data_IF_744371443410
#
_entry.id   IF_744371443410
#
_cell.length_a   1.000
_cell.length_b   1.000
_cell.length_c   1.000
_cell.angle_alpha   90.00
_cell.angle_beta   90.00
_cell.angle_gamma   90.00
#
_symmetry.space_group_name_H-M   'P 1'
#
loop_
_entity.id
_entity.type
_entity.pdbx_description
1 polymer ?
#
# COMPACT_ATOMS: atom_id res chain seq x y z
N UNK A 1 5.05 0.18 -32.49
CA UNK A 1 5.42 0.48 -31.79
C UNK A 1 7.61 0.15 -32.08
N UNK A 2 8.72 0.94 -31.85
CA UNK A 2 9.47 0.42 -32.06
C UNK A 2 10.74 -0.65 -31.33
N UNK A 3 11.00 -1.56 -32.17
CA UNK A 3 11.30 -2.53 -31.21
C UNK A 3 13.02 -2.39 -30.62
N UNK A 4 12.33 -2.91 -28.91
CA UNK A 4 13.87 -2.62 -28.41
C UNK A 4 15.11 -2.58 -28.49
N UNK A 5 15.51 -3.35 -29.68
CA UNK A 5 16.95 -3.15 -30.28
C UNK A 5 17.33 -2.13 -30.72
N UNK A 6 16.42 -1.08 -31.00
CA UNK A 6 16.72 0.59 -31.57
C UNK A 6 16.46 1.68 -30.65
N UNK A 7 16.34 1.14 -29.44
CA UNK A 7 15.78 1.86 -28.16
C UNK A 7 17.41 2.72 -27.82
N UNK A 8 17.28 3.74 -27.73
CA UNK A 8 18.47 4.29 -27.08
C UNK A 8 18.91 4.43 -25.70
N UNK A 9 19.34 4.14 -24.41
CA UNK A 9 19.47 4.02 -23.63
C UNK A 9 18.70 4.66 -22.20
N UNK A 10 18.36 5.82 -22.82
CA UNK A 10 17.45 6.81 -22.15
C UNK A 10 16.05 6.13 -22.68
N UNK A 11 15.46 5.88 -23.43
CA UNK A 11 14.33 5.24 -23.99
C UNK A 11 14.26 4.23 -23.33
N UNK A 12 14.77 2.70 -23.20
CA UNK A 12 14.73 2.29 -22.47
C UNK A 12 14.89 2.17 -20.94
N UNK A 13 15.40 2.75 -20.36
CA UNK A 13 15.57 3.72 -19.26
C UNK A 13 14.04 3.88 -18.37
N UNK A 14 13.47 4.56 -19.51
CA UNK A 14 11.68 4.73 -19.38
C UNK A 14 10.61 3.39 -19.14
N UNK A 15 10.91 2.26 -19.83
CA UNK A 15 10.27 1.20 -19.67
C UNK A 15 9.82 0.63 -18.88
N UNK A 16 8.53 0.32 -18.71
CA UNK A 16 8.12 -0.06 -17.32
C UNK A 16 9.09 -1.46 -16.85
N UNK A 17 8.98 -2.11 -18.09
CA UNK A 17 8.92 -4.01 -17.84
C UNK A 17 11.07 -3.82 -17.65
N UNK A 18 11.78 -3.08 -18.11
CA UNK A 18 13.08 -2.98 -18.57
C UNK A 18 13.28 -2.26 -16.60
N UNK A 19 12.79 -0.86 -15.88
CA UNK A 19 12.78 -0.54 -15.01
C UNK A 19 12.44 -1.60 -13.78
N UNK A 20 11.45 -2.74 -14.25
CA UNK A 20 11.21 -3.40 -13.17
C UNK A 20 12.96 -4.56 -12.89
N UNK A 21 12.56 -5.36 -14.18
CA UNK A 21 14.10 -5.86 -13.98
C UNK A 21 15.13 -5.32 -13.58
N UNK A 22 15.39 -4.24 -13.56
CA UNK A 22 16.62 -3.65 -12.99
C UNK A 22 16.25 -3.68 -11.28
N UNK A 23 15.22 -2.91 -10.67
CA UNK A 23 14.98 -2.95 -9.71
C UNK A 23 14.95 -4.19 -8.66
N UNK A 24 13.73 -5.37 -9.86
CA UNK A 24 13.60 -6.64 -9.32
C UNK A 24 14.45 -7.60 -9.80
N UNK A 25 15.73 -7.58 -9.55
CA UNK A 25 16.02 -8.61 -10.89
C UNK A 25 15.87 -10.15 -10.55
N UNK A 26 15.30 -10.53 -9.24
CA UNK A 26 14.76 -11.79 -8.42
C UNK A 26 13.30 -12.61 -9.25
N UNK A 27 12.83 -11.33 -10.11
CA UNK A 27 11.49 -11.55 -10.79
C UNK A 27 11.89 -12.56 -12.13
N UNK A 28 11.22 -14.14 -12.17
CA UNK A 28 11.97 -15.20 -12.56
C UNK A 28 11.50 -15.38 -14.07
N UNK A 29 9.98 -14.50 -14.64
CA UNK A 29 9.65 -14.14 -16.08
C UNK A 29 10.10 -12.78 -16.58
N UNK A 30 10.73 -11.90 -15.69
CA UNK A 30 11.15 -10.59 -15.98
C UNK A 30 12.38 -10.90 -16.66
N UNK A 31 13.28 -11.53 -15.78
CA UNK A 31 14.79 -12.08 -15.71
C UNK A 31 15.01 -12.60 -17.28
N UNK A 32 14.50 -14.05 -17.04
CA UNK A 32 14.79 -14.95 -18.29
C UNK A 32 14.19 -14.19 -20.06
N UNK A 33 13.35 -13.54 -19.44
CA UNK A 33 13.15 -12.55 -20.90
C UNK A 33 14.44 -11.60 -21.21
N UNK A 34 14.82 -10.22 -20.36
CA UNK A 34 16.27 -9.63 -20.57
C UNK A 34 17.21 -10.36 -20.49
N UNK A 35 17.35 -11.89 -19.88
CA UNK A 35 18.87 -12.50 -20.42
C UNK A 35 18.71 -13.04 -21.71
N UNK A 36 17.53 -13.28 -21.89
CA UNK A 36 17.62 -14.16 -23.40
C UNK A 36 17.68 -12.94 -24.24
N UNK A 37 16.85 -11.75 -24.20
CA UNK A 37 16.72 -10.68 -25.57
C UNK A 37 18.82 -10.15 -25.26
N UNK A 38 19.24 -9.83 -24.23
CA UNK A 38 20.85 -9.65 -24.14
C UNK A 38 21.40 -10.37 -25.01
N UNK A 39 21.48 -11.92 -24.60
CA UNK A 39 22.01 -13.06 -25.53
C UNK A 39 21.64 -12.53 -27.22
N UNK A 40 20.15 -12.53 -27.23
CA UNK A 40 20.04 -12.29 -28.73
C UNK A 40 20.50 -10.93 -29.54
N UNK A 41 20.99 -9.98 -28.71
CA UNK A 41 21.46 -8.49 -29.48
C UNK A 41 22.33 -8.06 -28.41
N UNK A 42 23.78 -9.20 -28.63
CA UNK A 42 24.87 -8.77 -28.09
C UNK A 42 25.89 -7.32 -28.03
N UNK A 43 25.41 -6.64 -29.59
CA UNK A 43 25.33 -5.04 -29.81
C UNK A 43 24.84 -3.89 -28.91
N UNK A 44 23.81 -4.20 -28.37
CA UNK A 44 23.21 -3.83 -27.19
C UNK A 44 23.59 -3.79 -25.80
N UNK A 45 24.94 -4.61 -25.47
CA UNK A 45 25.47 -4.56 -24.55
C UNK A 45 25.91 -3.43 -23.83
N UNK A 46 26.20 -2.71 -24.73
CA UNK A 46 26.87 -1.27 -23.68
C UNK A 46 25.83 -0.05 -23.64
N UNK A 47 24.13 -0.38 -24.97
CA UNK A 47 23.22 0.03 -24.30
C UNK A 47 22.06 0.06 -23.11
N UNK A 48 22.40 -1.44 -23.07
CA UNK A 48 21.66 -1.75 -21.42
C UNK A 48 22.10 -1.40 -20.77
N UNK A 49 23.65 -1.31 -20.20
CA UNK A 49 24.32 -0.92 -19.14
C UNK A 49 24.33 0.34 -18.88
N UNK A 50 24.04 1.34 -20.21
CA UNK A 50 23.75 2.74 -19.73
C UNK A 50 22.54 2.62 -19.32
N UNK A 51 21.76 2.20 -19.45
CA UNK A 51 19.97 2.20 -19.23
C UNK A 51 19.74 1.42 -18.31
N UNK A 52 20.67 0.32 -17.36
CA UNK A 52 20.32 -0.23 -16.19
C UNK A 52 20.96 1.25 -15.32
N UNK A 53 22.28 1.84 -15.75
CA UNK A 53 22.87 2.59 -14.72
C UNK A 53 22.00 3.88 -14.22
N UNK A 54 21.03 4.67 -15.54
CA UNK A 54 20.47 5.54 -15.18
C UNK A 54 19.37 5.02 -14.31
N UNK A 55 18.48 3.86 -14.77
CA UNK A 55 17.01 3.36 -13.69
C UNK A 55 17.74 3.14 -12.24
N UNK A 56 19.21 2.77 -11.64
CA UNK A 56 19.65 2.46 -10.41
C UNK A 56 20.23 3.92 -9.67
N UNK A 57 20.53 5.24 -10.67
CA UNK A 57 20.77 6.90 -10.60
C UNK A 57 19.34 7.01 -9.91
N UNK A 58 18.53 6.96 -10.61
CA UNK A 58 16.82 7.70 -10.07
C UNK A 58 15.98 6.71 -9.25
N UNK A 59 16.24 5.29 -9.21
CA UNK A 59 15.78 4.16 -7.84
C UNK A 59 16.28 4.71 -6.41
N UNK A 60 17.59 5.03 -6.47
CA UNK A 60 18.11 5.39 -5.69
C UNK A 60 17.91 6.51 -4.85
N UNK A 61 17.27 7.45 -5.70
CA UNK A 61 16.25 8.56 -4.47
C UNK A 61 15.41 8.02 -3.43
N UNK A 62 16.02 7.77 -2.50
CA UNK A 62 15.68 7.69 -1.43
C UNK A 62 15.16 9.12 -0.77
N UNK A 63 14.36 9.85 -0.89
CA UNK A 63 14.24 10.64 0.39
C UNK A 63 14.97 10.10 1.58
N UNK A 64 15.79 11.10 2.26
CA UNK A 64 16.17 10.26 3.60
C UNK A 64 14.52 10.00 4.35
N UNK A 65 15.16 8.49 4.19
CA UNK A 65 13.69 7.59 5.49
C UNK A 65 13.65 8.56 6.47
N UNK A 66 12.71 8.58 6.88
CA UNK A 66 12.50 9.22 8.01
C UNK A 66 12.62 7.96 9.22
N UNK A 67 14.08 8.65 10.50
CA UNK A 67 14.20 7.96 11.43
C UNK A 67 12.87 7.43 11.77
N UNK A 68 13.02 6.10 12.21
CA UNK A 68 11.73 6.06 13.52
C UNK A 68 11.52 7.07 14.61
N UNK A 69 12.48 7.64 14.75
CA UNK A 69 12.28 9.04 15.91
C UNK A 69 11.04 10.13 15.53
N UNK A 70 11.73 9.94 13.85
CA UNK A 70 11.31 11.47 13.09
C UNK A 70 9.44 11.28 13.53
N UNK A 71 9.43 9.74 12.67
CA UNK A 71 8.12 9.44 12.49
C UNK A 71 7.32 9.33 13.77
N UNK A 72 7.88 8.90 14.81
CA UNK A 72 7.17 8.76 16.33
C UNK A 72 7.20 10.06 16.84
N UNK A 73 7.69 11.47 16.65
CA UNK A 73 7.59 12.54 17.17
C UNK A 73 6.67 13.30 16.16
N UNK A 74 6.01 13.17 15.03
CA UNK A 74 5.44 13.07 14.05
C UNK A 74 3.77 12.80 14.57
N UNK A 75 4.02 12.04 14.84
CA UNK A 75 2.69 10.99 15.37
C UNK A 75 2.59 11.76 16.51
N UNK A 76 3.39 11.90 17.78
CA UNK A 76 3.04 12.43 18.89
C UNK A 76 2.57 13.97 18.44
N UNK A 77 3.30 14.92 17.70
CA UNK A 77 2.73 16.42 17.04
C UNK A 77 1.11 15.92 16.60
N UNK A 78 1.11 15.18 16.10
CA UNK A 78 -0.21 14.95 15.40
C UNK A 78 -1.65 14.78 16.60
N UNK A 79 -1.01 13.76 17.46
CA UNK A 79 -1.98 13.27 18.49
C UNK A 79 -2.56 14.38 19.46
N UNK A 80 -1.02 15.63 19.90
CA UNK A 80 -1.44 16.30 20.56
C UNK A 80 -2.42 17.45 19.69
N UNK A 81 -2.15 17.76 18.38
CA UNK A 81 -3.03 18.38 18.02
C UNK A 81 -4.33 18.16 17.93
N UNK A 82 -4.80 17.42 17.75
CA UNK A 82 -6.05 16.86 18.10
C UNK A 82 -6.65 16.33 19.48
N UNK A 83 -5.69 16.21 20.68
CA UNK A 83 -6.43 16.45 22.11
C UNK A 83 -6.90 17.76 22.26
N UNK A 84 -5.95 18.66 21.97
CA UNK A 84 -6.51 19.95 22.14
C UNK A 84 -7.38 20.74 21.94
N UNK A 85 -7.93 20.13 20.62
CA UNK A 85 -9.09 20.15 20.32
C UNK A 85 -10.55 19.68 21.21
N UNK A 86 -10.39 18.49 21.71
CA UNK A 86 -11.37 17.81 22.44
C UNK A 86 -11.65 18.34 23.95
N UNK A 87 -10.52 18.86 24.60
CA UNK A 87 -10.50 19.58 25.54
C UNK A 87 -11.88 20.84 25.85
N UNK A 88 -11.73 21.49 24.56
CA UNK A 88 -12.21 22.45 24.32
C UNK A 88 -14.25 22.15 24.42
N UNK A 89 -14.35 21.27 23.94
CA UNK A 89 -16.03 20.92 23.77
C UNK A 89 -16.27 20.45 25.33
N UNK A 90 -15.17 19.60 25.96
CA UNK A 90 -15.96 19.33 27.43
C UNK A 90 -15.87 19.70 28.27
N UNK A 91 -15.68 21.34 28.45
CA UNK A 91 -16.09 21.98 29.60
C UNK A 91 -17.66 22.36 29.28
N UNK A 92 -18.32 22.29 28.51
CA UNK A 92 -19.90 22.67 28.26
C UNK A 92 -21.25 22.06 29.22
N UNK A 93 -20.43 20.62 29.44
CA UNK A 93 -21.89 19.67 29.82
C UNK A 93 -21.50 18.91 30.81
N UNK A 94 -20.78 19.55 31.55
CA UNK A 94 -20.58 19.11 33.03
C UNK A 94 -21.58 19.70 34.34
N UNK A 95 -23.15 20.03 33.51
CA UNK A 95 -24.14 20.39 33.98
C UNK A 95 -25.79 19.52 33.61
N UNK A 96 -25.34 18.33 33.59
CA UNK A 96 -26.65 17.68 34.29
C UNK A 96 -27.16 16.05 34.65
N UNK A 97 -27.12 15.37 35.53
CA UNK A 97 -27.24 13.90 35.18
C UNK A 97 -28.20 13.23 35.22
N UNK A 98 -28.14 11.95 35.14
CA UNK A 98 -27.79 10.71 36.12
C UNK A 98 -27.45 9.27 35.08
N UNK A 99 -27.23 8.28 35.66
CA UNK A 99 -26.95 7.10 35.21
C UNK A 99 -27.94 6.37 34.68
N UNK A 100 -28.26 5.93 33.48
CA UNK A 100 -29.07 4.31 33.49
C UNK A 100 -29.24 3.89 31.73
N UNK A 101 -29.45 2.91 31.43
CA UNK A 101 -29.87 1.84 30.22
C UNK A 101 -29.19 2.50 28.95
N UNK A 102 -28.88 0.53 29.22
CA UNK A 102 -28.10 -0.12 27.81
C UNK A 102 -29.61 0.77 26.60
N UNK A 103 -28.55 1.53 25.85
CA UNK A 103 -29.05 2.43 24.64
C UNK A 103 -30.35 1.00 24.00
N UNK A 104 -31.36 1.35 23.35
CA UNK A 104 -32.38 0.28 22.35
C UNK A 104 -31.50 -0.06 21.09
N UNK A 105 -30.72 0.66 20.63
CA UNK A 105 -30.18 0.29 19.66
C UNK A 105 -28.97 -0.96 19.93
N UNK A 106 -28.36 -1.21 21.08
CA UNK A 106 -27.62 -2.48 21.24
C UNK A 106 -28.78 -3.64 21.07
N UNK A 107 -29.95 -3.41 21.66
CA UNK A 107 -30.96 -4.28 21.99
C UNK A 107 -31.37 -4.77 20.48
N UNK A 108 -31.40 -3.96 19.17
CA UNK A 108 -31.80 -4.25 17.93
C UNK A 108 -30.56 -5.23 17.31
N UNK A 109 -29.78 -4.62 17.19
CA UNK A 109 -28.59 -5.46 16.83
C UNK A 109 -27.92 -6.62 17.16
N UNK A 110 -28.59 -6.97 18.41
CA UNK A 110 -28.39 -8.34 18.99
C UNK A 110 -29.52 -9.46 18.46
N UNK A 111 -31.05 -8.51 18.16
CA UNK A 111 -31.91 -9.37 18.24
C UNK A 111 -31.97 -10.06 16.26
N UNK A 112 -31.47 -9.25 15.30
CA UNK A 112 -31.17 -9.05 14.05
C UNK A 112 -29.86 -10.16 13.94
N UNK A 113 -28.93 -10.12 14.60
CA UNK A 113 -27.63 -11.09 14.84
C UNK A 113 -28.57 -12.31 14.96
N UNK A 114 -29.05 -12.74 16.10
CA UNK A 114 -29.57 -13.95 16.93
C UNK A 114 -30.92 -14.52 15.42
N UNK A 115 -31.36 -13.59 14.85
CA UNK A 115 -32.49 -14.12 14.11
C UNK A 115 -31.67 -14.40 12.82
N UNK A 116 -30.91 -13.83 11.82
CA UNK A 116 -29.92 -14.11 11.21
C UNK A 116 -29.00 -15.32 11.21
N UNK A 117 -28.66 -16.11 12.13
CA UNK A 117 -27.77 -17.02 12.99
C UNK A 117 -28.92 -18.20 12.79
N UNK A 118 -30.00 -17.95 13.22
CA UNK A 118 -30.84 -18.67 13.31
C UNK A 118 -31.25 -19.47 11.68
N UNK A 119 -31.67 -18.55 11.18
CA UNK A 119 -32.12 -18.11 9.36
C UNK A 119 -31.05 -19.44 8.73
N UNK A 120 -29.56 -19.06 9.02
CA UNK A 120 -28.72 -19.59 8.54
C UNK A 120 -28.37 -20.93 8.84
N UNK A 121 -28.61 -21.96 9.81
CA UNK A 121 -28.72 -22.76 10.60
C UNK A 121 -29.88 -23.52 10.10
N UNK A 122 -30.86 -23.21 10.08
CA UNK A 122 -32.19 -23.39 9.26
C UNK A 122 -31.98 -23.55 7.61
N UNK A 123 -31.07 -23.13 6.78
CA UNK A 123 -31.03 -23.36 5.68
C UNK A 123 -30.32 -24.49 5.40
N UNK A 124 -29.14 -24.57 6.54
CA UNK A 124 -28.20 -25.52 6.08
C UNK A 124 -28.34 -27.19 6.44
N UNK A 125 -29.57 -27.35 7.41
CA UNK A 125 -30.12 -28.06 7.93
C UNK A 125 -30.87 -28.75 6.86
N UNK A 126 -31.84 -28.01 6.62
CA UNK A 126 -33.14 -28.04 5.66
C UNK A 126 -32.37 -28.24 4.34
N UNK A 127 -31.32 -28.13 4.12
CA UNK A 127 -30.84 -28.51 2.51
C UNK A 127 -30.17 -29.88 2.48
N UNK A 128 -30.17 -30.63 3.33
CA UNK A 128 -29.43 -31.86 3.71
C UNK A 128 -29.82 -33.01 4.05
#
# INVERSE_FOLDING_TARGET
MKPFSELSAEELAMENLFIRWVRFPDDPPIRSFWENWILKYPAQKDTVAKARELVLIASDWRPDALSGQDVNSIWGRIMSSLDIMGDRDGRKNAQDRPASGLSAGNIVLILMSVTFLLFIFYVILGNN
#
